data_IF_215041767816
#
_entry.id   IF_215041767816
#
_cell.length_a   1.000
_cell.length_b   1.000
_cell.length_c   1.000
_cell.angle_alpha   90.00
_cell.angle_beta   90.00
_cell.angle_gamma   90.00
#
_symmetry.space_group_name_H-M   'P 1'
#
loop_
_entity.id
_entity.type
_entity.pdbx_description
1 polymer ?
#
# COMPACT_ATOMS: atom_id res chain seq x y z
N UNK A 1 -52.21 -1.28 21.52
CA UNK A 1 -51.42 -0.57 20.60
C UNK A 1 -50.26 -1.17 19.99
N UNK A 2 -50.37 -1.52 19.44
CA UNK A 2 -48.81 -2.44 18.38
C UNK A 2 -48.44 -1.76 17.87
N UNK A 3 -46.70 -1.66 18.58
CA UNK A 3 -46.34 -0.52 17.89
C UNK A 3 -45.32 -1.43 16.42
N UNK A 4 -45.62 -0.97 15.24
CA UNK A 4 -45.04 -1.84 14.31
C UNK A 4 -43.24 -1.57 13.70
N UNK A 5 -42.97 -2.26 14.18
CA UNK A 5 -41.38 -2.33 14.00
C UNK A 5 -41.39 -2.71 12.53
N UNK A 6 -41.00 -1.85 11.35
CA UNK A 6 -40.76 -2.46 9.97
C UNK A 6 -39.59 -2.21 9.96
N UNK A 7 -38.52 -3.70 9.48
CA UNK A 7 -37.16 -3.56 9.12
C UNK A 7 -36.32 -2.76 8.09
N UNK A 8 -36.02 -1.62 8.38
CA UNK A 8 -35.31 -1.01 7.08
C UNK A 8 -34.66 -1.51 6.10
N UNK A 9 -34.79 -1.65 4.73
CA UNK A 9 -34.77 -1.79 3.78
C UNK A 9 -33.16 -1.94 3.83
N UNK A 10 -32.85 -3.12 3.74
CA UNK A 10 -31.06 -3.18 3.18
C UNK A 10 -30.43 -2.14 2.23
N UNK A 11 -29.82 -1.46 2.67
CA UNK A 11 -28.61 -0.72 1.33
C UNK A 11 -28.10 -1.67 0.09
N UNK A 12 -28.63 -1.65 -0.55
CA UNK A 12 -27.98 -2.67 -2.03
C UNK A 12 -26.43 -2.19 -1.71
N UNK A 13 -24.98 -3.18 -2.21
CA UNK A 13 -23.81 -3.06 -1.54
C UNK A 13 -23.49 -2.45 -2.81
N UNK A 14 -23.15 -0.62 -2.66
CA UNK A 14 -22.73 -0.24 -3.23
C UNK A 14 -21.38 -1.07 -3.65
N UNK A 15 -21.56 -0.64 -5.51
CA UNK A 15 -19.99 -1.06 -6.07
C UNK A 15 -18.87 -0.75 -5.98
N UNK A 16 -17.63 -1.29 -5.77
CA UNK A 16 -16.80 -0.80 -5.17
C UNK A 16 -15.97 0.01 -6.27
N UNK A 17 -15.22 0.71 -5.67
CA UNK A 17 -14.70 2.12 -6.31
C UNK A 17 -13.44 0.98 -6.71
N UNK A 18 -12.78 1.11 -8.52
CA UNK A 18 -11.81 0.71 -8.64
C UNK A 18 -10.15 0.48 -7.80
N UNK A 19 -10.26 0.73 -6.61
CA UNK A 19 -9.10 0.81 -5.80
C UNK A 19 -8.87 -0.58 -4.83
N UNK A 20 -9.61 -1.21 -4.18
CA UNK A 20 -9.92 -2.49 -3.65
C UNK A 20 -10.56 -3.89 -3.96
N UNK A 21 -10.28 -4.10 -5.41
CA UNK A 21 -10.52 -5.33 -5.79
C UNK A 21 -10.40 -6.91 -4.49
N UNK A 22 -11.03 -7.39 -4.03
CA UNK A 22 -10.63 -9.12 -3.67
C UNK A 22 -10.52 -8.22 -1.67
N UNK A 23 -10.49 -7.50 -1.34
CA UNK A 23 -10.60 -6.76 0.05
C UNK A 23 -12.03 -6.85 0.60
N UNK A 24 -13.06 -7.46 0.49
CA UNK A 24 -14.47 -7.46 1.01
C UNK A 24 -14.69 -7.68 2.45
N UNK A 25 -14.07 -8.64 2.74
CA UNK A 25 -14.05 -9.49 4.18
C UNK A 25 -12.71 -8.51 5.31
N UNK A 26 -12.11 -8.18 4.65
CA UNK A 26 -11.24 -6.64 5.68
C UNK A 26 -11.72 -5.37 5.10
N UNK A 27 -12.65 -4.96 3.87
CA UNK A 27 -13.29 -3.99 4.61
C UNK A 27 -14.17 -4.00 5.00
N UNK A 28 -15.25 -5.00 5.11
CA UNK A 28 -16.03 -5.12 6.07
C UNK A 28 -15.88 -5.05 7.53
N UNK A 29 -14.65 -5.83 7.92
CA UNK A 29 -14.14 -5.98 9.63
C UNK A 29 -13.71 -4.34 9.85
N UNK A 30 -13.41 -3.45 8.70
CA UNK A 30 -12.37 -1.94 9.14
C UNK A 30 -13.60 -1.47 9.41
N UNK A 31 -14.47 -1.32 8.79
CA UNK A 31 -15.61 -0.85 8.44
C UNK A 31 -16.56 -1.03 10.51
N UNK A 32 -17.07 -2.48 10.42
CA UNK A 32 -17.23 -2.63 11.34
C UNK A 32 -16.56 -2.28 12.69
N UNK A 33 -15.49 -2.03 12.75
CA UNK A 33 -14.88 -1.66 13.88
C UNK A 33 -14.51 0.25 14.05
N UNK A 34 -14.85 0.87 12.41
CA UNK A 34 -14.57 2.03 13.05
C UNK A 34 -16.27 2.33 13.44
N UNK A 35 -17.08 2.05 13.00
CA UNK A 35 -18.50 2.46 13.70
C UNK A 35 -19.01 2.33 15.13
N UNK A 36 -17.91 0.55 15.39
CA UNK A 36 -18.36 0.62 16.82
C UNK A 36 -17.53 1.28 17.47
N UNK A 37 -16.39 2.44 16.99
CA UNK A 37 -15.90 3.48 17.52
C UNK A 37 -14.34 2.52 18.06
N UNK A 38 -13.78 1.86 17.82
CA UNK A 38 -12.77 1.25 17.67
C UNK A 38 -11.73 1.40 17.12
N UNK A 39 -10.44 1.37 17.52
CA UNK A 39 -8.93 2.23 16.93
C UNK A 39 -8.93 1.00 16.01
N UNK A 40 -8.07 0.86 15.12
CA UNK A 40 -7.31 -0.14 14.36
C UNK A 40 -6.06 0.06 13.59
N UNK A 41 -5.32 -1.48 13.75
CA UNK A 41 -4.14 -1.64 13.51
C UNK A 41 -3.95 -2.02 12.38
N UNK A 42 -3.87 -2.10 10.93
CA UNK A 42 -3.54 -2.30 9.64
C UNK A 42 -2.44 -3.28 9.92
N UNK A 43 -2.19 -4.37 9.89
CA UNK A 43 -0.41 -5.40 9.32
C UNK A 43 -0.25 -5.63 8.51
N UNK A 44 0.92 -5.56 8.21
CA UNK A 44 0.97 -6.80 6.73
C UNK A 44 2.03 -5.99 5.94
N UNK A 45 2.71 -7.17 4.46
CA UNK A 45 3.72 -6.20 4.02
C UNK A 45 3.77 -5.21 3.27
N UNK A 46 4.58 -4.66 2.72
CA UNK A 46 4.47 -3.21 1.87
C UNK A 46 3.72 -3.97 0.72
N UNK A 47 2.91 -2.78 -0.15
CA UNK A 47 2.15 -3.09 -1.57
C UNK A 47 0.63 -3.93 -1.12
N UNK A 48 0.35 -4.70 -0.17
CA UNK A 48 -0.68 -5.32 0.33
C UNK A 48 -1.99 -4.23 0.00
N UNK A 49 -2.04 -2.90 0.03
CA UNK A 49 -3.28 -2.45 -0.50
C UNK A 49 -3.99 -1.65 1.01
N UNK A 50 -2.93 -1.35 2.00
CA UNK A 50 -3.67 -0.68 3.15
C UNK A 50 -4.46 0.58 3.12
N UNK A 51 -3.46 1.00 2.61
CA UNK A 51 -4.02 2.89 2.78
C UNK A 51 -4.71 3.00 1.29
N UNK A 52 -5.21 1.76 0.40
CA UNK A 52 -6.26 2.06 -0.65
C UNK A 52 -7.51 1.60 0.00
N UNK A 53 -7.51 0.36 0.81
CA UNK A 53 -8.71 0.06 1.25
C UNK A 53 -9.26 1.14 2.58
N UNK A 54 -8.39 1.70 3.18
CA UNK A 54 -8.80 3.12 4.31
C UNK A 54 -9.80 3.73 3.42
N UNK A 55 -8.65 4.26 2.31
CA UNK A 55 -9.21 5.87 1.92
C UNK A 55 -11.15 5.41 0.62
N UNK A 56 -10.79 4.18 0.35
CA UNK A 56 -12.19 3.60 -0.20
C UNK A 56 -13.11 3.42 1.01
N UNK A 57 -13.02 2.90 2.04
CA UNK A 57 -13.85 2.84 3.13
C UNK A 57 -14.16 4.12 3.61
N UNK A 58 -12.94 5.20 4.23
CA UNK A 58 -13.57 6.68 4.13
C UNK A 58 -14.22 7.21 3.26
N UNK A 59 -14.00 7.10 1.80
CA UNK A 59 -14.69 8.28 1.00
C UNK A 59 -16.48 7.24 0.57
N UNK A 60 -16.62 6.35 1.04
CA UNK A 60 -18.06 5.66 0.86
C UNK A 60 -18.57 5.79 1.84
N UNK A 61 -17.81 6.19 3.08
CA UNK A 61 -18.68 7.02 4.14
C UNK A 61 -18.88 8.20 4.72
N UNK A 62 -18.13 8.98 3.38
CA UNK A 62 -17.54 10.40 3.32
C UNK A 62 -17.08 10.84 5.33
N UNK A 63 -16.09 10.30 5.48
CA UNK A 63 -15.95 10.61 6.51
C UNK A 63 -14.61 11.17 6.12
N UNK A 64 -14.33 12.77 7.02
CA UNK A 64 -12.70 13.27 7.21
C UNK A 64 -11.75 12.36 7.21
N UNK A 65 -10.56 12.61 5.99
CA UNK A 65 -9.69 11.75 6.27
C UNK A 65 -8.41 12.52 6.26
N UNK A 66 -7.23 12.54 7.13
CA UNK A 66 -5.88 12.92 7.82
C UNK A 66 -5.15 11.83 7.76
N UNK A 67 -3.91 11.87 6.48
CA UNK A 67 -2.86 11.06 6.81
C UNK A 67 -1.65 11.62 7.30
N UNK A 68 -0.86 10.92 8.06
CA UNK A 68 0.43 11.08 8.29
C UNK A 68 1.34 9.67 8.19
N UNK A 69 2.24 10.43 7.55
CA UNK A 69 3.04 9.27 7.34
C UNK A 69 4.58 9.38 8.60
N UNK A 70 4.66 8.46 9.27
CA UNK A 70 5.20 7.57 10.31
C UNK A 70 6.51 7.98 9.72
N UNK A 71 7.88 8.97 10.87
CA UNK A 71 9.25 8.53 10.72
C UNK A 71 9.43 9.40 11.72
N UNK A 72 11.03 9.39 11.97
CA UNK A 72 11.79 9.54 12.82
C UNK A 72 11.86 11.13 13.13
N UNK A 73 11.19 11.89 12.66
CA UNK A 73 10.92 13.55 12.70
C UNK A 73 10.21 13.99 13.14
N UNK A 74 8.96 12.60 13.51
CA UNK A 74 7.62 13.07 13.58
C UNK A 74 7.37 13.47 14.85
N UNK A 75 7.32 14.89 15.43
CA UNK A 75 7.48 15.43 16.95
C UNK A 75 6.11 15.74 17.46
N UNK A 76 5.76 15.56 18.48
CA UNK A 76 4.69 15.59 19.23
C UNK A 76 4.24 16.93 18.37
N UNK A 77 5.03 17.82 18.87
CA UNK A 77 4.12 19.25 17.56
C UNK A 77 4.03 19.42 16.50
N UNK A 78 4.71 18.43 16.14
CA UNK A 78 3.99 18.57 14.90
C UNK A 78 2.33 17.48 14.20
N UNK A 79 2.14 16.63 14.91
CA UNK A 79 1.39 15.55 14.90
C UNK A 79 -0.04 16.61 15.58
N UNK A 80 0.36 17.07 17.25
CA UNK A 80 -0.71 17.96 17.80
C UNK A 80 -1.17 19.41 16.63
N UNK A 81 0.08 20.47 16.76
CA UNK A 81 -0.24 21.87 16.15
C UNK A 81 0.76 22.67 16.91
N UNK A 82 0.77 23.96 16.53
CA UNK A 82 1.56 24.87 17.08
C UNK A 82 1.27 26.37 16.95
N UNK A 83 1.79 27.17 17.76
CA UNK A 83 0.88 29.03 17.18
C UNK A 83 2.22 28.91 16.45
N UNK A 84 1.57 30.07 15.87
CA UNK A 84 2.62 30.86 14.81
C UNK A 84 3.28 31.89 15.69
N UNK A 85 4.85 31.43 15.36
CA UNK A 85 5.34 32.00 16.29
C UNK A 85 5.76 33.46 16.03
N UNK A 86 5.08 34.23 14.21
CA UNK A 86 5.22 35.44 14.23
C UNK A 86 4.09 36.01 14.93
N UNK A 87 2.77 35.41 14.47
CA UNK A 87 1.55 36.24 15.35
C UNK A 87 1.92 36.10 16.89
N UNK A 88 2.30 35.06 17.94
CA UNK A 88 2.68 34.96 18.90
C UNK A 88 3.69 36.15 19.74
N UNK A 89 4.60 36.87 18.63
CA UNK A 89 5.33 38.37 18.93
C UNK A 89 4.14 39.40 18.54
N UNK A 90 3.35 39.27 17.97
CA UNK A 90 2.39 40.28 17.56
C UNK A 90 1.34 40.53 18.36
N UNK A 91 0.65 39.33 18.69
CA UNK A 91 -0.59 39.18 19.29
C UNK A 91 -0.28 38.43 20.93
N UNK A 92 0.40 38.10 21.19
CA UNK A 92 0.96 36.77 22.41
C UNK A 92 0.09 35.50 22.14
N UNK A 93 -0.23 34.99 22.82
CA UNK A 93 -0.84 33.43 22.95
C UNK A 93 -2.36 33.71 22.35
N UNK A 94 -3.20 33.38 21.37
CA UNK A 94 -4.36 33.74 21.32
C UNK A 94 -4.59 32.04 20.86
N UNK A 95 -5.56 31.81 20.71
CA UNK A 95 -6.46 30.40 20.08
C UNK A 95 -6.59 30.57 18.96
N UNK A 96 -7.18 31.93 18.23
CA UNK A 96 -7.20 32.05 16.74
C UNK A 96 -5.86 32.05 15.99
N UNK A 97 -5.06 32.10 16.56
CA UNK A 97 -3.38 31.54 15.95
C UNK A 97 -2.77 30.43 15.89
N UNK A 98 -3.20 29.62 16.50
CA UNK A 98 -3.09 28.22 16.68
C UNK A 98 -3.12 27.10 15.68
N UNK A 99 -2.46 26.66 15.30
CA UNK A 99 -2.06 25.66 13.63
C UNK A 99 -2.72 24.30 13.73
N UNK A 100 -3.80 23.99 13.84
CA UNK A 100 -3.83 22.30 14.09
C UNK A 100 -3.43 21.66 13.12
N UNK A 101 -2.61 20.65 13.96
CA UNK A 101 -1.46 19.71 13.35
C UNK A 101 -2.57 18.65 12.92
N UNK A 102 -2.28 17.25 12.35
CA UNK A 102 -3.53 16.23 12.15
C UNK A 102 -4.21 15.57 12.41
N UNK A 103 -3.40 15.48 13.90
CA UNK A 103 -4.18 14.52 15.35
C UNK A 103 -5.43 15.58 15.39
N UNK A 104 -4.99 16.94 15.95
CA UNK A 104 -5.96 17.69 16.24
C UNK A 104 -7.42 18.29 15.22
N UNK A 105 -6.70 18.17 14.20
CA UNK A 105 -7.58 18.39 12.92
C UNK A 105 -8.69 16.84 12.72
N UNK A 106 -8.04 15.97 12.72
CA UNK A 106 -9.40 14.48 12.52
C UNK A 106 -10.03 14.40 14.03
N UNK A 107 -9.38 15.18 15.53
CA UNK A 107 -9.83 15.66 16.38
C UNK A 107 -11.15 16.35 16.30
N UNK A 108 -10.86 17.25 15.82
CA UNK A 108 -11.98 18.52 15.72
C UNK A 108 -13.25 18.14 14.76
N UNK A 109 -12.25 17.90 13.75
CA UNK A 109 -13.56 17.39 12.58
C UNK A 109 -14.70 15.74 12.96
N UNK A 110 -14.29 14.80 13.73
CA UNK A 110 -14.55 13.86 13.73
C UNK A 110 -13.68 13.10 12.78
N UNK A 111 -13.39 13.49 12.66
CA UNK A 111 -12.65 12.29 10.98
C UNK A 111 -11.64 11.07 11.83
N UNK A 112 -11.27 10.37 10.42
CA UNK A 112 -10.09 9.80 10.95
C UNK A 112 -8.56 10.16 10.60
N UNK A 113 -8.16 9.67 11.19
CA UNK A 113 -6.40 9.80 10.85
C UNK A 113 -5.93 8.53 10.83
N UNK A 114 -4.95 8.21 9.90
CA UNK A 114 -4.62 7.39 9.21
C UNK A 114 -2.95 7.57 9.73
N UNK A 115 -2.53 6.91 10.10
CA UNK A 115 -0.74 7.01 10.32
C UNK A 115 -0.21 5.73 9.96
N UNK A 116 0.50 6.06 8.66
CA UNK A 116 1.29 5.16 7.96
C UNK A 116 2.45 4.61 8.70
N UNK A 117 3.35 3.62 8.42
CA UNK A 117 4.66 3.31 9.12
C UNK A 117 4.56 3.56 10.65
N UNK A 118 3.62 3.26 11.24
CA UNK A 118 3.16 3.27 12.64
C UNK A 118 4.45 3.47 13.55
N UNK A 119 5.07 1.95 12.73
CA UNK A 119 6.74 1.44 13.93
C UNK A 119 7.86 2.28 13.28
N UNK A 120 7.80 3.84 12.63
CA UNK A 120 8.86 4.53 12.47
C UNK A 120 9.13 5.66 13.14
N UNK A 121 7.85 5.77 14.22
CA UNK A 121 7.44 6.84 14.92
C UNK A 121 7.94 7.04 16.34
N UNK A 122 9.14 7.92 16.82
CA UNK A 122 9.46 8.25 18.08
C UNK A 122 7.75 7.89 19.21
N UNK A 123 8.38 7.32 20.45
CA UNK A 123 8.30 6.72 21.41
C UNK A 123 7.07 7.93 22.24
N UNK A 124 7.94 8.85 22.05
CA UNK A 124 7.13 10.58 23.06
C UNK A 124 6.05 11.06 21.81
N UNK A 125 6.49 10.55 20.48
CA UNK A 125 4.78 11.10 19.49
C UNK A 125 3.93 9.40 19.47
N UNK A 126 4.32 8.64 19.46
CA UNK A 126 3.05 7.33 20.14
C UNK A 126 2.31 7.79 21.08
N UNK A 127 2.90 8.17 22.45
CA UNK A 127 2.35 8.62 23.73
C UNK A 127 1.44 9.16 23.30
N UNK A 128 1.45 10.54 22.77
CA UNK A 128 0.51 11.53 22.63
C UNK A 128 -0.98 10.68 21.75
N UNK A 129 -0.55 9.99 20.79
CA UNK A 129 -1.35 9.15 19.97
C UNK A 129 -2.30 8.28 20.74
N UNK A 130 -1.64 7.19 21.61
CA UNK A 130 -2.12 6.39 22.93
C UNK A 130 -3.14 7.16 23.91
N UNK A 131 -2.39 8.78 24.28
CA UNK A 131 -3.72 9.29 25.06
C UNK A 131 -4.99 9.73 24.65
N UNK A 132 -4.65 10.42 23.28
CA UNK A 132 -5.87 10.72 22.50
C UNK A 132 -6.70 9.78 21.66
N UNK A 133 -6.28 8.06 22.09
CA UNK A 133 -7.22 7.12 21.91
C UNK A 133 -8.22 6.65 23.33
N UNK A 134 -7.08 6.59 24.36
CA UNK A 134 -7.60 6.39 25.95
C UNK A 134 -8.61 7.29 26.25
N UNK A 135 -8.51 8.86 26.22
CA UNK A 135 -8.98 9.66 26.61
C UNK A 135 -9.96 11.03 25.74
N UNK A 136 -9.83 9.93 24.78
CA UNK A 136 -10.21 10.94 23.60
C UNK A 136 -10.65 12.29 24.11
N UNK A 137 -9.15 13.21 24.49
CA UNK A 137 -9.28 14.58 24.50
C UNK A 137 -7.59 14.49 24.46
N UNK A 138 -7.16 15.95 24.59
CA UNK A 138 -5.34 16.25 24.70
C UNK A 138 -5.66 17.53 25.25
N UNK A 139 -4.58 17.90 26.15
CA UNK A 139 -4.03 19.01 27.17
C UNK A 139 -3.16 19.41 26.24
N UNK A 140 -3.45 20.77 25.10
CA UNK A 140 -2.80 21.55 24.88
C UNK A 140 -2.21 22.66 25.76
N UNK A 141 -0.75 23.18 25.83
CA UNK A 141 -0.19 24.01 26.47
C UNK A 141 -1.00 25.33 26.28
N UNK A 142 -1.54 26.25 26.38
CA UNK A 142 -1.58 27.73 26.42
C UNK A 142 -3.38 27.63 25.49
N UNK A 143 -3.77 26.36 25.03
CA UNK A 143 -4.77 26.05 24.10
C UNK A 143 -5.73 25.65 24.93
N UNK A 144 -5.50 24.94 26.22
CA UNK A 144 -6.08 24.26 26.79
C UNK A 144 -6.49 22.60 26.94
N UNK A 145 -8.03 22.84 26.72
CA UNK A 145 -8.42 20.93 26.52
C UNK A 145 -8.92 20.88 25.11
N UNK A 146 -8.63 20.03 24.20
CA UNK A 146 -9.19 19.65 22.88
C UNK A 146 -9.92 18.12 23.03
N UNK A 147 -10.93 18.32 23.18
CA UNK A 147 -12.37 16.94 22.72
C UNK A 147 -12.45 16.51 21.98
N UNK A 148 -12.25 15.32 21.50
CA UNK A 148 -12.56 14.51 19.67
C UNK A 148 -13.98 14.80 19.72
N UNK A 149 -14.30 15.38 18.41
CA UNK A 149 -15.73 15.17 18.27
C UNK A 149 -16.38 13.67 17.88
N UNK A 150 -17.35 13.36 17.94
CA UNK A 150 -18.02 12.62 17.92
C UNK A 150 -17.77 11.57 16.23
N UNK A 151 -16.82 10.86 16.04
CA UNK A 151 -16.37 10.11 15.02
C UNK A 151 -15.06 10.19 14.91
N UNK A 152 -14.58 10.71 15.49
CA UNK A 152 -12.89 10.71 15.52
C UNK A 152 -12.79 8.90 15.59
N UNK A 153 -11.73 8.44 14.82
CA UNK A 153 -11.20 7.18 14.84
C UNK A 153 -9.51 7.43 14.11
N UNK A 154 -8.93 6.12 14.58
CA UNK A 154 -7.39 6.56 14.14
C UNK A 154 -7.41 4.76 13.73
N UNK A 155 -6.69 4.68 12.56
CA UNK A 155 -6.37 3.71 12.28
C UNK A 155 -4.88 3.86 11.58
N UNK A 156 -3.85 2.88 12.12
CA UNK A 156 -2.44 2.90 12.00
C UNK A 156 -1.76 2.13 11.02
N UNK A 157 -1.36 1.66 10.50
CA UNK A 157 -0.81 0.89 9.35
C UNK A 157 0.88 0.34 9.90
N UNK A 158 1.02 -0.60 9.87
CA UNK A 158 2.26 -0.85 9.90
C UNK A 158 2.98 -2.61 9.09
N UNK A 159 4.46 -2.43 8.77
CA UNK A 159 5.06 -3.78 8.44
C UNK A 159 5.33 -4.23 9.22
N UNK A 160 5.43 -5.60 10.06
CA UNK A 160 5.90 -6.20 11.55
C UNK A 160 6.75 -6.63 10.99
N UNK A 161 7.85 -7.07 9.80
CA UNK A 161 8.77 -7.53 9.40
C UNK A 161 9.65 -6.36 8.79
N UNK A 162 9.40 -5.07 8.54
CA UNK A 162 10.16 -4.25 9.10
C UNK A 162 11.03 -4.09 10.26
N UNK A 163 12.24 -4.61 10.31
CA UNK A 163 13.27 -4.41 11.39
C UNK A 163 14.19 -3.08 11.62
N UNK A 164 14.32 -2.66 10.15
CA UNK A 164 15.33 -1.73 10.08
C UNK A 164 14.55 0.22 10.55
N UNK A 165 15.28 0.64 11.35
CA UNK A 165 14.76 2.06 11.98
C UNK A 165 14.02 1.96 12.72
N UNK A 166 12.95 1.01 13.09
CA UNK A 166 11.74 1.00 13.50
C UNK A 166 12.14 0.23 15.43
N UNK A 167 10.90 1.53 15.99
CA UNK A 167 10.60 0.89 16.96
C UNK A 167 9.95 -0.02 17.82
N UNK A 168 10.16 -0.84 18.60
CA UNK A 168 9.04 -1.93 18.66
C UNK A 168 7.92 -1.91 19.22
N UNK A 169 6.79 -1.60 18.71
CA UNK A 169 5.50 -1.25 19.04
C UNK A 169 5.11 -1.83 20.19
N UNK A 170 4.25 -0.66 21.20
CA UNK A 170 4.41 -1.22 22.66
C UNK A 170 3.19 -1.98 22.91
N UNK A 171 3.22 -2.57 23.40
CA UNK A 171 1.78 -3.57 23.91
C UNK A 171 0.71 -3.06 24.42
N UNK A 172 0.97 -1.79 24.63
CA UNK A 172 -0.06 -0.54 25.16
C UNK A 172 -1.09 -0.27 23.70
N UNK A 173 -0.57 -0.41 22.56
CA UNK A 173 -1.10 0.19 21.66
C UNK A 173 -1.87 -1.04 21.29
N UNK A 174 -0.94 -2.29 20.63
CA UNK A 174 -2.25 -3.46 20.91
C UNK A 174 -3.15 -3.61 21.33
N UNK A 175 -3.27 -3.27 22.85
CA UNK A 175 -4.40 -3.42 23.73
C UNK A 175 -5.59 -2.42 23.58
N UNK A 176 -5.25 -1.54 22.55
CA UNK A 176 -6.30 -0.26 22.72
C UNK A 176 -6.21 -0.56 21.32
N UNK A 177 -5.70 -1.15 19.86
CA UNK A 177 -6.59 -0.94 18.79
C UNK A 177 -7.43 -2.69 18.43
N UNK A 178 -8.11 -2.99 17.43
CA UNK A 178 -8.03 -4.02 16.77
C UNK A 178 -7.55 -4.29 15.47
N UNK A 179 -6.80 -5.22 15.90
CA UNK A 179 -5.37 -5.70 14.49
C UNK A 179 -6.25 -6.47 13.31
N UNK A 180 -5.98 -6.15 11.82
CA UNK A 180 -6.20 -6.60 10.88
C UNK A 180 -5.32 -6.84 10.00
N UNK A 181 -4.73 -8.11 10.08
CA UNK A 181 -3.81 -8.82 9.56
C UNK A 181 -4.33 -8.77 7.93
N UNK A 182 -3.43 -7.96 6.61
CA UNK A 182 -3.33 -7.79 5.64
C UNK A 182 -2.18 -8.86 4.99
N UNK A 183 -2.27 -9.97 4.30
CA UNK A 183 -1.72 -10.38 3.61
C UNK A 183 -1.54 -10.66 2.04
N UNK A 184 -0.70 -11.06 0.87
CA UNK A 184 -1.08 -10.75 -0.22
C UNK A 184 -2.00 -11.70 -0.53
N UNK A 185 -2.70 -10.45 -1.85
CA UNK A 185 -3.90 -10.82 -2.65
C UNK A 185 -3.77 -12.52 -2.97
N UNK A 186 -4.84 -13.12 -3.43
CA UNK A 186 -5.14 -14.30 -4.85
C UNK A 186 -4.54 -13.78 -5.82
N UNK A 187 -3.61 -15.04 -6.23
CA UNK A 187 -3.34 -14.80 -7.84
C UNK A 187 -5.01 -14.24 -9.15
N UNK A 188 -5.65 -14.45 -8.62
CA UNK A 188 -6.78 -13.79 -9.46
C UNK A 188 -6.89 -12.18 -9.28
N UNK A 189 -7.01 -11.64 -7.73
CA UNK A 189 -7.17 -10.73 -7.25
C UNK A 189 -5.74 -9.58 -7.78
N UNK A 190 -4.58 -10.11 -8.13
CA UNK A 190 -3.78 -9.55 -8.52
C UNK A 190 -3.84 -9.29 -10.09
N UNK A 191 -4.61 -10.82 -10.60
CA UNK A 191 -4.61 -10.07 -12.37
C UNK A 191 -5.56 -9.37 -12.41
N UNK A 192 -6.79 -9.25 -11.74
CA UNK A 192 -7.57 -7.95 -11.90
C UNK A 192 -6.79 -6.78 -11.46
N UNK A 193 -6.11 -7.04 -10.21
CA UNK A 193 -5.49 -5.58 -10.03
C UNK A 193 -4.39 -4.83 -11.05
N UNK A 194 -4.05 -5.56 -12.32
CA UNK A 194 -2.98 -5.56 -13.22
C UNK A 194 -3.76 -5.22 -14.48
N UNK A 195 -5.06 -5.99 -14.51
CA UNK A 195 -5.73 -5.45 -15.55
C UNK A 195 -6.25 -3.97 -15.64
N UNK A 196 -6.81 -3.82 -14.27
CA UNK A 196 -7.31 -1.86 -13.88
C UNK A 196 -6.03 -1.07 -14.23
N UNK A 197 -4.74 -1.58 -14.14
CA UNK A 197 -3.98 -0.26 -14.31
C UNK A 197 -2.89 -0.42 -16.00
N UNK A 198 -3.10 -1.94 -16.41
CA UNK A 198 -2.81 -1.82 -17.49
C UNK A 198 -3.80 -3.20 -18.42
N UNK A 199 -4.81 -2.54 -18.95
CA UNK A 199 -5.71 -3.09 -19.70
C UNK A 199 -5.68 -3.84 -21.06
N UNK A 200 -4.77 -2.74 -21.53
CA UNK A 200 -4.42 -3.61 -23.43
C UNK A 200 -3.18 -4.52 -23.39
N UNK A 201 -2.97 -5.30 -22.06
CA UNK A 201 -2.29 -6.46 -22.11
C UNK A 201 -2.52 -7.59 -22.52
N UNK A 202 -2.63 -8.90 -23.21
CA UNK A 202 -2.69 -10.20 -23.28
C UNK A 202 -2.90 -10.70 -22.18
N UNK A 203 -4.26 -11.66 -21.77
CA UNK A 203 -4.18 -12.37 -20.14
C UNK A 203 -3.57 -13.08 -19.94
N UNK A 204 -2.61 -13.99 -20.74
CA UNK A 204 -1.68 -15.19 -21.03
C UNK A 204 -0.14 -14.08 -20.31
N UNK A 205 0.13 -13.14 -20.80
CA UNK A 205 1.18 -12.93 -20.53
C UNK A 205 1.13 -12.05 -19.49
N UNK A 206 -0.01 -11.59 -18.77
CA UNK A 206 -0.60 -10.57 -17.62
C UNK A 206 -0.34 -12.03 -16.36
N UNK A 207 -1.03 -12.94 -16.61
CA UNK A 207 -0.69 -14.25 -15.54
C UNK A 207 0.41 -14.56 -15.45
N UNK A 208 1.52 -14.77 -16.44
CA UNK A 208 2.89 -14.93 -16.28
C UNK A 208 3.58 -13.82 -15.39
N UNK A 209 3.43 -12.53 -15.78
CA UNK A 209 3.90 -11.33 -14.82
C UNK A 209 3.33 -11.44 -13.13
N UNK A 210 1.90 -12.01 -13.30
CA UNK A 210 1.96 -12.27 -11.72
C UNK A 210 2.09 -13.36 -11.03
N UNK A 211 2.40 -14.56 -12.09
CA UNK A 211 3.20 -15.91 -11.68
C UNK A 211 4.76 -15.58 -10.86
N UNK A 212 5.01 -14.81 -11.56
CA UNK A 212 6.99 -14.12 -11.90
C UNK A 212 6.60 -13.36 -10.17
N UNK A 213 5.95 -12.02 -9.86
CA UNK A 213 6.14 -11.71 -8.68
C UNK A 213 5.80 -12.75 -7.66
N UNK A 214 4.68 -13.77 -7.58
CA UNK A 214 4.19 -15.06 -6.95
C UNK A 214 5.63 -15.48 -6.70
N UNK A 215 6.20 -16.06 -7.50
CA UNK A 215 7.30 -17.09 -7.17
C UNK A 215 8.42 -16.23 -6.82
N UNK A 216 8.59 -14.93 -6.55
CA UNK A 216 9.45 -14.09 -5.66
C UNK A 216 9.27 -14.18 -4.18
N UNK A 217 7.84 -14.63 -3.46
CA UNK A 217 7.58 -14.69 -2.45
C UNK A 217 7.98 -15.87 -2.33
N UNK A 218 8.36 -17.34 -2.55
CA UNK A 218 8.46 -18.46 -2.23
C UNK A 218 10.32 -19.14 -2.99
N UNK A 219 10.58 -18.21 -3.15
CA UNK A 219 12.03 -18.27 -3.80
C UNK A 219 12.82 -18.58 -2.91
N UNK A 220 13.91 -19.63 -2.78
CA UNK A 220 14.35 -19.89 -1.59
C UNK A 220 16.02 -18.92 -1.42
N UNK A 221 16.09 -17.98 -2.53
CA UNK A 221 17.22 -17.44 -2.20
C UNK A 221 16.66 -16.08 -1.34
N UNK A 222 15.60 -15.50 -1.38
CA UNK A 222 15.04 -14.71 -1.38
C UNK A 222 14.24 -14.55 0.58
N UNK A 223 14.68 -13.41 1.09
CA UNK A 223 14.18 -13.10 2.38
C UNK A 223 12.95 -12.46 1.98
N UNK A 224 12.65 -11.72 1.24
CA UNK A 224 11.80 -11.10 0.88
C UNK A 224 11.20 -11.24 -0.48
N UNK A 225 10.09 -11.16 -0.82
CA UNK A 225 9.76 -10.69 -2.39
C UNK A 225 8.79 -9.40 -2.46
N UNK A 226 7.71 -9.47 -3.91
CA UNK A 226 7.41 -8.21 -4.15
C UNK A 226 5.97 -8.55 -4.54
N UNK A 227 5.45 -7.55 -3.74
CA UNK A 227 4.13 -6.98 -3.86
C UNK A 227 3.31 -7.14 -5.68
N UNK A 228 2.25 -7.22 -5.66
CA UNK A 228 1.44 -6.69 -6.58
C UNK A 228 1.75 -5.35 -7.46
N UNK A 229 1.98 -4.52 -6.45
CA UNK A 229 2.92 -3.54 -7.53
C UNK A 229 4.03 -3.82 -8.15
N UNK A 230 4.95 -4.72 -8.15
CA UNK A 230 5.96 -4.79 -8.71
C UNK A 230 5.31 -5.15 -10.02
N UNK A 231 4.15 -6.76 -9.85
CA UNK A 231 3.49 -6.54 -11.57
C UNK A 231 3.01 -5.68 -12.35
N UNK A 232 2.61 -4.86 -11.26
CA UNK A 232 1.87 -3.56 -12.34
C UNK A 232 2.55 -3.09 -12.55
N UNK A 233 4.07 -2.31 -12.30
CA UNK A 233 5.13 -1.86 -12.95
C UNK A 233 5.83 -2.63 -13.70
N UNK A 234 6.36 -4.09 -14.28
CA UNK A 234 6.59 -4.76 -15.39
C UNK A 234 5.62 -4.49 -16.27
N UNK A 235 4.25 -4.85 -15.83
CA UNK A 235 3.08 -4.48 -17.21
C UNK A 235 3.16 -2.96 -18.06
N UNK A 236 3.28 -2.27 -16.77
CA UNK A 236 3.76 -0.47 -17.54
C UNK A 236 4.96 -0.25 -18.16
N UNK A 237 6.15 -0.34 -17.35
CA UNK A 237 6.79 -0.75 -18.10
C UNK A 237 7.34 -1.22 -19.54
N UNK A 238 6.96 -2.68 -19.47
CA UNK A 238 6.89 -3.27 -20.81
C UNK A 238 6.16 -2.76 -21.72
N UNK A 239 4.92 -2.64 -21.76
CA UNK A 239 4.10 -1.17 -23.07
C UNK A 239 5.02 -0.52 -23.14
N UNK A 240 5.50 0.44 -22.30
CA UNK A 240 6.28 2.03 -22.79
C UNK A 240 7.73 1.18 -23.10
N UNK A 241 8.31 0.08 -23.14
CA UNK A 241 9.89 -0.15 -23.39
C UNK A 241 9.20 -0.53 -24.93
N UNK A 242 8.33 -1.61 -25.09
CA UNK A 242 7.72 -1.85 -26.72
C UNK A 242 7.63 -1.16 -27.18
N UNK A 243 6.90 -0.06 -27.04
CA UNK A 243 6.43 1.17 -27.96
C UNK A 243 7.72 1.82 -28.64
N UNK A 244 8.95 1.92 -27.59
CA UNK A 244 9.97 2.88 -27.54
C UNK A 244 11.14 1.63 -28.91
N UNK A 245 11.11 0.26 -28.45
CA UNK A 245 11.85 -0.50 -29.43
C UNK A 245 11.09 -0.58 -30.58
N UNK A 246 10.08 -0.43 -30.86
CA UNK A 246 8.92 -0.94 -31.75
C UNK A 246 9.00 -2.51 -32.13
N UNK A 247 8.50 -3.25 -30.81
CA UNK A 247 8.26 -4.64 -30.52
C UNK A 247 7.06 -4.85 -30.15
N UNK A 248 6.65 -6.28 -29.69
CA UNK A 248 5.59 -6.45 -28.98
C UNK A 248 5.41 -6.87 -27.50
N UNK A 249 4.91 -6.22 -26.94
CA UNK A 249 4.71 -6.10 -25.44
C UNK A 249 5.21 -7.43 -24.49
N UNK A 250 4.79 -8.56 -25.44
CA UNK A 250 4.89 -10.04 -24.83
C UNK A 250 6.45 -10.36 -25.43
N UNK A 251 7.24 -9.49 -26.26
CA UNK A 251 8.58 -9.58 -27.00
C UNK A 251 9.59 -10.14 -25.15
N UNK A 252 10.22 -11.11 -25.56
CA UNK A 252 10.98 -11.89 -24.42
C UNK A 252 12.03 -11.02 -23.68
N UNK A 253 12.89 -10.32 -24.14
CA UNK A 253 13.89 -9.53 -24.09
C UNK A 253 13.03 -8.31 -23.44
N UNK A 254 12.05 -7.45 -23.55
CA UNK A 254 11.29 -6.33 -23.33
C UNK A 254 10.98 -6.83 -22.00
N UNK A 255 9.81 -8.03 -21.95
CA UNK A 255 9.40 -8.65 -20.77
C UNK A 255 10.41 -8.51 -19.12
N UNK A 256 11.73 -9.21 -19.68
CA UNK A 256 12.85 -9.69 -18.73
C UNK A 256 13.33 -8.13 -18.70
N UNK A 257 13.79 -7.06 -19.19
CA UNK A 257 14.19 -5.69 -18.79
C UNK A 257 12.92 -4.79 -17.80
N UNK A 258 11.67 -5.24 -18.60
CA UNK A 258 10.90 -4.31 -17.55
C UNK A 258 10.63 -5.16 -16.03
N UNK A 259 10.66 -6.66 -16.06
CA UNK A 259 10.98 -7.34 -14.45
C UNK A 259 12.48 -7.10 -13.99
N UNK A 260 13.48 -7.40 -14.65
CA UNK A 260 14.40 -6.75 -13.94
C UNK A 260 14.25 -5.22 -13.43
N UNK A 261 14.29 -4.39 -14.33
CA UNK A 261 14.04 -2.70 -13.43
C UNK A 261 12.69 -3.09 -12.15
N UNK A 262 12.16 -3.62 -12.32
CA UNK A 262 10.76 -3.42 -11.48
C UNK A 262 10.86 -4.50 -10.29
N UNK A 263 11.66 -5.46 -10.34
CA UNK A 263 12.27 -6.52 -9.02
C UNK A 263 13.36 -6.12 -8.24
N UNK A 264 14.41 -5.88 -9.11
CA UNK A 264 15.49 -6.13 -8.63
C UNK A 264 15.38 -4.91 -7.09
N UNK A 265 14.99 -4.19 -6.77
CA UNK A 265 15.43 -3.32 -5.98
C UNK A 265 13.83 -3.34 -4.87
N UNK A 266 13.02 -4.54 -5.15
CA UNK A 266 11.73 -5.02 -4.69
C UNK A 266 12.09 -6.01 -4.11
N UNK A 267 13.07 -6.80 -4.52
CA UNK A 267 13.24 -8.05 -3.31
C UNK A 267 14.46 -8.28 -2.52
N UNK A 268 14.71 -8.90 -1.54
CA UNK A 268 15.84 -8.96 -0.61
C UNK A 268 16.33 -10.10 -0.50
N UNK A 269 17.59 -10.63 -0.92
CA UNK A 269 18.58 -11.67 -1.16
C UNK A 269 18.44 -11.99 0.42
N UNK A 270 18.74 -13.30 0.66
CA UNK A 270 19.69 -13.73 1.87
C UNK A 270 21.09 -13.65 2.00
N UNK A 271 21.68 -12.96 2.78
CA UNK A 271 23.69 -12.21 2.89
C UNK A 271 23.99 -13.71 2.33
N UNK A 272 23.62 -15.40 2.50
CA UNK A 272 24.25 -16.03 2.18
C UNK A 272 24.60 -16.30 0.49
N UNK A 273 23.42 -15.49 -0.19
CA UNK A 273 23.65 -16.47 -1.82
C UNK A 273 24.70 -15.99 -2.14
N UNK A 274 25.33 -14.91 -2.53
CA UNK A 274 26.32 -14.44 -3.48
C UNK A 274 25.91 -14.40 -4.79
N UNK A 275 24.66 -13.72 -4.93
CA UNK A 275 24.02 -13.40 -6.35
C UNK A 275 23.80 -11.95 -6.36
N UNK A 276 23.18 -11.83 -7.65
CA UNK A 276 23.10 -10.67 -7.53
C UNK A 276 21.25 -10.70 -7.59
N UNK A 277 20.29 -9.22 -7.60
CA UNK A 277 19.32 -9.51 -7.99
C UNK A 277 18.79 -9.73 -9.07
N UNK A 278 19.48 -8.97 -10.07
CA UNK A 278 19.06 -9.12 -11.33
C UNK A 278 19.25 -11.11 -12.25
N UNK A 279 20.09 -11.25 -11.61
CA UNK A 279 20.18 -13.21 -11.87
C UNK A 279 18.76 -13.94 -11.38
N UNK A 280 19.15 -13.56 -9.94
CA UNK A 280 17.21 -14.19 -9.20
C UNK A 280 16.20 -14.16 -10.19
N UNK A 281 15.96 -12.41 -10.61
CA UNK A 281 15.03 -12.64 -11.38
C UNK A 281 15.50 -12.99 -12.38
N UNK A 282 15.84 -13.29 -13.54
CA UNK A 282 16.37 -13.28 -14.75
C UNK A 282 16.16 -14.82 -14.85
N UNK A 283 16.36 -16.23 -13.51
CA UNK A 283 16.15 -16.69 -13.25
C UNK A 283 14.22 -17.62 -12.95
N UNK A 284 14.20 -16.51 -12.12
CA UNK A 284 12.61 -17.13 -12.21
C UNK A 284 11.86 -16.59 -13.70
N UNK A 285 12.81 -15.27 -14.19
CA UNK A 285 11.90 -14.88 -15.31
C UNK A 285 12.05 -16.44 -16.58
N UNK A 286 13.04 -16.85 -16.46
CA UNK A 286 13.15 -18.20 -17.48
C UNK A 286 12.26 -18.92 -17.79
N UNK A 287 12.41 -19.54 -15.63
CA UNK A 287 11.53 -20.47 -15.41
C UNK A 287 10.03 -20.34 -15.83
N UNK A 288 9.37 -19.53 -16.04
CA UNK A 288 7.84 -19.16 -16.23
C UNK A 288 7.61 -18.64 -17.45
N UNK A 289 8.59 -17.56 -18.11
CA UNK A 289 8.52 -17.40 -19.77
C UNK A 289 9.10 -18.14 -20.43
N UNK A 290 10.19 -19.21 -20.45
CA UNK A 290 10.91 -19.92 -20.74
C UNK A 290 12.33 -19.50 -21.06
N UNK A 291 13.02 -20.11 -21.83
CA UNK A 291 14.40 -19.66 -21.91
C UNK A 291 14.93 -18.40 -22.86
N UNK A 292 15.91 -18.01 -23.51
CA UNK A 292 16.12 -16.48 -24.19
C UNK A 292 15.81 -17.84 -25.38
N UNK A 293 14.72 -16.70 -25.82
CA UNK A 293 14.78 -17.14 -27.45
C UNK A 293 16.51 -17.12 -28.12
N UNK A 294 16.63 -18.20 -29.13
CA UNK A 294 17.88 -18.40 -30.23
C UNK A 294 17.84 -17.41 -31.29
N UNK A 295 18.25 -17.26 -31.50
CA UNK A 295 18.14 -16.34 -33.36
C UNK A 295 18.62 -17.39 -34.34
N UNK A 296 17.95 -18.23 -33.95
CA UNK A 296 18.39 -19.20 -34.99
C UNK A 296 17.24 -19.37 -37.03
N UNK A 297 16.96 -18.08 -36.94
CA UNK A 297 16.27 -17.44 -38.38
C UNK A 297 16.94 -16.95 -39.15
N UNK A 298 18.02 -16.64 -39.06
CA UNK A 298 18.71 -15.61 -39.71
C UNK A 298 19.37 -16.60 -41.34
N UNK A 299 19.34 -18.07 -40.98
CA UNK A 299 20.27 -19.04 -42.07
C UNK A 299 19.96 -19.92 -42.88
N UNK A 300 18.59 -19.92 -42.54
CA UNK A 300 17.35 -20.73 -44.15
C UNK A 300 17.29 -19.96 -45.00
N UNK A 301 17.45 -18.35 -45.92
CA UNK A 301 17.24 -17.99 -46.61
C UNK A 301 18.70 -18.07 -47.60
N UNK A 302 19.59 -18.64 -47.60
CA UNK A 302 20.90 -18.39 -48.56
C UNK A 302 20.65 -19.76 -49.19
N UNK A 303 20.13 -20.70 -49.41
CA UNK A 303 20.31 -21.83 -49.93
C UNK A 303 19.57 -22.43 -50.96
N UNK A 304 18.90 -21.33 -51.46
CA UNK A 304 17.84 -21.81 -52.55
C UNK A 304 18.01 -21.13 -53.65
N UNK A 305 18.78 -21.31 -54.78
CA UNK A 305 18.61 -20.63 -55.95
C UNK A 305 20.08 -20.47 -56.79
N UNK A 306 20.43 -21.51 -57.46
CA UNK A 306 22.31 -21.07 -58.94
C UNK A 306 21.24 -22.09 -59.85
N UNK A 307 20.27 -21.61 -61.08
CA UNK A 307 20.42 -22.41 -61.90
C UNK A 307 21.13 -22.34 -62.49
N UNK A 308 21.47 -23.36 -63.20
CA UNK A 308 22.74 -24.05 -64.27
C UNK A 308 22.25 -23.32 -65.47
N UNK A 309 23.15 -22.74 -66.13
CA UNK A 309 22.25 -22.40 -67.91
C UNK A 309 23.86 -23.29 -68.61
N UNK A 310 22.74 -24.25 -70.07
CA UNK A 310 22.79 -25.22 -70.55
C UNK A 310 24.30 -24.99 -71.26
#
# INVERSE_FOLDING_TARGET
MTSDLSPSRGAAPHAAPLGAVARVEEAQLLEAALLSGAHVLLEGPPGTGKSTLLRQVAHNREIPFVLVEGNAELTPARLIGHFDPALVLERGYAAEIFEDGPLLEAMRTGGLLYVEELNRIPEETLNVLLAAMSEKEIAVPRLGRVVAASGFGLVAAMNPFDAVGTARVSSALYDRTCRISMGYQSAAAERDIVTLHSPDIDDAWRAKVVALVRASREHDALEWGSAVRGAIDIARIAVELAQLRGVAVDDWHVGLAAAEVSLSGRIRLHDSTGRSPEDVVREMYERIFGPEPTDDSADDADSAGSPGEP
#
